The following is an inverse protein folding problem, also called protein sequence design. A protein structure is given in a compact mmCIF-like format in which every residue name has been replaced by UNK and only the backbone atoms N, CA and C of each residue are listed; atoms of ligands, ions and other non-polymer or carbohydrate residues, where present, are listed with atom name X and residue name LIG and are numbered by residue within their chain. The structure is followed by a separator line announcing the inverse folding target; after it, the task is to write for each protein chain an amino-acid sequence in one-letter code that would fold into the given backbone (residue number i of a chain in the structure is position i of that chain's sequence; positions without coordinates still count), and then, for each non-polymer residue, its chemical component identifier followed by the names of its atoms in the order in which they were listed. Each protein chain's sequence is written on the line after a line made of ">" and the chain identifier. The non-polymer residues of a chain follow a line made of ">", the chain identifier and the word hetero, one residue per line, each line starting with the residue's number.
data_IF_012354019645
#
_entry.id   IF_012354019645
#
_cell.length_a   1.000
_cell.length_b   1.000
_cell.length_c   1.000
_cell.angle_alpha   90.00
_cell.angle_beta   90.00
_cell.angle_gamma   90.00
#
_symmetry.space_group_name_H-M   'P 1'
#
loop_
_entity.id
_entity.type
_entity.pdbx_description
1 polymer ?
#
# COMPACT_ATOMS: atom_id res chain seq x y z
N UNK A 1 53.41 -36.72 -25.62
CA UNK A 1 52.42 -36.53 -23.93
C UNK A 1 52.50 -34.98 -23.51
N UNK A 2 52.66 -34.35 -24.34
CA UNK A 2 52.86 -32.77 -24.02
C UNK A 2 51.58 -32.11 -24.56
N UNK A 3 50.16 -32.84 -25.24
CA UNK A 3 48.66 -32.25 -25.53
C UNK A 3 48.01 -32.82 -24.59
N UNK A 4 47.77 -33.51 -24.02
CA UNK A 4 46.69 -33.95 -23.18
C UNK A 4 46.88 -33.33 -21.81
N UNK A 5 47.59 -32.39 -21.91
CA UNK A 5 47.33 -31.22 -19.75
C UNK A 5 46.99 -30.31 -20.72
N UNK A 6 46.63 -29.89 -22.29
CA UNK A 6 46.34 -28.64 -22.53
C UNK A 6 44.49 -29.00 -22.92
N UNK A 7 44.03 -29.75 -22.58
CA UNK A 7 42.66 -30.81 -23.10
C UNK A 7 41.93 -30.60 -21.82
N UNK A 8 42.80 -30.55 -20.36
CA UNK A 8 42.12 -30.54 -19.09
C UNK A 8 41.71 -29.03 -18.88
N UNK A 9 42.30 -28.50 -19.08
CA UNK A 9 42.34 -26.82 -18.33
C UNK A 9 41.38 -25.98 -19.14
N UNK A 10 40.50 -26.69 -19.93
CA UNK A 10 39.21 -26.18 -21.41
C UNK A 10 37.90 -26.58 -20.12
N UNK A 11 38.00 -27.18 -19.82
CA UNK A 11 36.06 -27.90 -18.62
C UNK A 11 35.96 -27.40 -17.56
N UNK A 12 37.25 -26.41 -16.83
CA UNK A 12 36.39 -25.52 -15.51
C UNK A 12 35.70 -23.88 -15.85
N UNK A 13 35.25 -23.65 -17.20
CA UNK A 13 35.10 -22.32 -17.21
C UNK A 13 33.56 -22.43 -17.87
N UNK A 14 32.79 -23.69 -17.40
CA UNK A 14 31.51 -23.75 -17.53
C UNK A 14 31.02 -23.86 -16.27
N UNK A 15 31.06 -23.12 -15.15
CA UNK A 15 30.02 -22.97 -13.95
C UNK A 15 29.68 -21.79 -13.60
N UNK A 16 29.22 -21.00 -14.11
CA UNK A 16 28.96 -20.09 -13.64
C UNK A 16 27.47 -20.04 -14.79
N UNK A 17 26.71 -20.80 -14.03
CA UNK A 17 25.00 -20.04 -14.37
C UNK A 17 24.93 -19.19 -13.32
N UNK A 18 24.92 -18.12 -13.70
CA UNK A 18 24.24 -16.65 -13.29
C UNK A 18 22.90 -17.94 -12.84
N UNK A 19 22.56 -17.75 -11.83
CA UNK A 19 21.33 -18.16 -11.18
C UNK A 19 20.54 -16.81 -11.98
N UNK A 20 19.69 -16.68 -12.86
CA UNK A 20 19.31 -15.79 -13.44
C UNK A 20 18.16 -15.46 -12.25
N UNK A 21 18.69 -14.07 -11.31
CA UNK A 21 17.82 -13.86 -10.22
C UNK A 21 16.42 -13.53 -11.05
N UNK A 22 15.56 -13.97 -10.97
CA UNK A 22 14.32 -14.22 -11.06
C UNK A 22 13.67 -12.88 -10.87
N UNK A 23 13.71 -12.13 -12.18
CA UNK A 23 13.41 -10.69 -11.83
C UNK A 23 12.17 -10.39 -11.89
N UNK A 24 12.10 -10.71 -10.68
CA UNK A 24 10.45 -9.81 -10.08
C UNK A 24 8.98 -10.37 -10.88
N UNK A 25 8.67 -11.13 -11.86
CA UNK A 25 7.88 -11.69 -12.13
C UNK A 25 6.73 -12.26 -12.20
N UNK A 26 6.77 -12.53 -10.20
CA UNK A 26 5.98 -13.19 -9.21
C UNK A 26 4.80 -12.05 -9.84
N UNK A 27 4.10 -12.81 -9.01
CA UNK A 27 2.29 -12.53 -9.10
C UNK A 27 1.97 -11.06 -8.30
N UNK A 28 2.77 -10.63 -7.44
CA UNK A 28 3.18 -9.72 -6.70
C UNK A 28 4.21 -8.50 -7.56
N UNK A 29 4.39 -8.70 -8.14
CA UNK A 29 5.67 -7.32 -9.25
C UNK A 29 4.61 -5.95 -9.83
N UNK A 30 3.56 -6.43 -9.91
CA UNK A 30 2.56 -5.58 -10.47
C UNK A 30 1.60 -4.95 -9.01
N UNK A 31 1.40 -5.37 -7.96
CA UNK A 31 0.84 -4.78 -6.58
C UNK A 31 1.15 -3.30 -6.72
N UNK A 32 0.64 -2.61 -6.61
CA UNK A 32 0.69 -0.95 -6.33
C UNK A 32 -0.07 -1.51 -4.79
N UNK A 33 0.07 -0.27 -4.06
CA UNK A 33 -0.63 0.35 -2.79
C UNK A 33 -1.01 2.07 -2.41
N UNK A 34 -1.80 2.22 -2.81
CA UNK A 34 -2.04 4.02 -2.28
C UNK A 34 -3.21 3.87 -1.55
N UNK A 35 -3.10 5.51 -0.78
CA UNK A 35 -4.14 6.22 -0.31
C UNK A 35 -5.00 6.63 -1.08
N UNK A 36 -6.77 6.57 -1.04
CA UNK A 36 -7.54 6.31 -2.10
C UNK A 36 -8.97 6.99 -1.63
N UNK A 37 -10.08 7.65 -1.79
CA UNK A 37 -10.88 8.44 -2.25
C UNK A 37 -12.05 7.17 -2.75
N UNK A 38 -12.75 6.22 -1.97
CA UNK A 38 -13.20 4.92 -1.80
C UNK A 38 -14.61 5.22 -2.73
N UNK A 39 -15.40 5.46 -3.48
CA UNK A 39 -16.74 5.06 -3.58
C UNK A 39 -17.45 4.12 -3.80
N UNK A 40 -18.46 4.31 -2.84
CA UNK A 40 -19.59 2.80 -2.57
C UNK A 40 -20.67 3.45 -3.62
N UNK A 41 -21.35 2.18 -4.51
CA UNK A 41 -22.30 2.28 -5.53
C UNK A 41 -23.18 1.80 -4.22
N UNK A 42 -23.34 1.05 -3.65
CA UNK A 42 -24.23 0.07 -2.47
C UNK A 42 -23.88 -0.23 -1.38
N UNK A 43 -24.16 -0.56 -0.34
CA UNK A 43 -23.92 -0.58 1.14
C UNK A 43 -22.72 -1.99 1.28
N UNK A 44 -21.70 -1.31 1.16
CA UNK A 44 -20.47 -2.05 1.31
C UNK A 44 -19.77 -2.86 -0.03
N UNK A 45 -20.09 -2.46 -1.06
CA UNK A 45 -19.65 -2.28 -2.43
C UNK A 45 -19.22 -1.22 -3.07
N UNK A 46 -17.68 -1.56 -3.46
CA UNK A 46 -17.10 -0.14 -3.68
C UNK A 46 -16.40 -0.46 -4.93
N UNK A 47 -16.80 0.09 -5.98
CA UNK A 47 -16.62 0.19 -7.72
C UNK A 47 -15.71 1.21 -8.55
N UNK A 48 -15.74 2.43 -7.35
CA UNK A 48 -14.45 3.06 -8.29
C UNK A 48 -13.52 4.03 -6.70
N UNK A 49 -12.67 4.14 -7.34
CA UNK A 49 -11.40 4.63 -6.28
C UNK A 49 -11.01 5.88 -7.08
N UNK A 50 -10.51 7.24 -5.86
CA UNK A 50 -9.95 8.35 -6.69
C UNK A 50 -8.43 8.38 -5.65
N UNK A 51 -7.22 8.19 -6.56
CA UNK A 51 -5.92 8.16 -5.99
C UNK A 51 -5.39 9.64 -5.30
N UNK A 52 -4.80 9.58 -4.60
CA UNK A 52 -3.90 10.98 -4.10
C UNK A 52 -3.26 12.17 -5.22
N UNK A 53 -3.44 11.45 -6.15
CA UNK A 53 -2.85 12.24 -7.46
C UNK A 53 -3.49 12.21 -8.26
N UNK A 54 -5.65 11.63 -8.03
CA UNK A 54 -6.40 12.60 -9.08
C UNK A 54 -6.92 11.55 -9.49
N UNK A 55 -6.50 10.21 -10.17
CA UNK A 55 -6.24 9.11 -11.07
C UNK A 55 -7.65 8.31 -10.31
N UNK A 56 -8.79 8.87 -11.51
CA UNK A 56 -9.96 7.76 -11.22
C UNK A 56 -10.13 6.43 -11.81
N UNK A 57 -9.89 5.10 -11.02
CA UNK A 57 -9.89 3.78 -11.13
C UNK A 57 -11.34 3.19 -10.84
N UNK A 58 -11.65 2.24 -11.72
CA UNK A 58 -12.88 1.39 -12.01
C UNK A 58 -12.35 0.10 -11.22
N UNK A 59 -12.84 -0.31 -10.92
CA UNK A 59 -12.60 -1.83 -10.03
C UNK A 59 -13.15 -2.90 -10.73
N UNK A 60 -12.31 -3.86 -11.58
CA UNK A 60 -12.96 -5.10 -11.88
C UNK A 60 -12.54 -6.43 -11.58
N UNK A 61 -13.22 -6.99 -10.91
CA UNK A 61 -14.74 -6.72 -10.21
C UNK A 61 -14.69 -6.09 -9.30
N UNK A 62 -15.87 -5.30 -8.77
CA UNK A 62 -15.71 -4.30 -7.39
C UNK A 62 -15.31 -5.16 -6.02
N UNK A 63 -15.21 -4.60 -5.33
CA UNK A 63 -14.29 -5.29 -3.93
C UNK A 63 -15.53 -5.01 -2.85
N UNK A 64 -15.75 -5.87 -2.36
CA UNK A 64 -16.95 -5.65 -0.54
C UNK A 64 -15.99 -5.29 0.10
N UNK A 65 -16.57 -4.25 0.91
CA UNK A 65 -15.77 -3.90 2.60
C UNK A 65 -17.08 -3.48 3.47
N UNK A 66 -17.07 -4.15 4.98
CA UNK A 66 -18.09 -4.40 5.67
C UNK A 66 -18.09 -3.02 6.29
N UNK A 67 -16.93 -2.51 6.35
CA UNK A 67 -16.40 -0.91 7.04
C UNK A 67 -17.19 0.11 6.37
N UNK A 68 -17.44 -0.09 5.08
CA UNK A 68 -18.52 1.23 4.14
C UNK A 68 -19.42 0.59 3.84
N UNK A 69 -19.71 1.22 5.42
CA UNK A 69 -21.67 1.01 6.25
C UNK A 69 -22.42 1.43 4.87
N UNK A 70 -22.49 2.65 3.96
CA UNK A 70 -22.99 3.57 3.75
C UNK A 70 -23.22 3.28 2.01
N UNK A 71 -24.05 3.36 1.39
CA UNK A 71 -24.30 3.29 0.13
C UNK A 71 -23.84 4.79 -0.12
N UNK A 72 -23.67 5.23 -1.78
CA UNK A 72 -23.33 6.51 -2.45
C UNK A 72 -22.25 7.45 -1.37
N UNK A 73 -21.60 7.18 -0.95
CA UNK A 73 -20.02 7.84 0.46
C UNK A 73 -18.94 7.28 -0.04
N UNK A 74 -18.28 8.34 -0.12
CA UNK A 74 -16.98 8.54 0.31
C UNK A 74 -16.15 8.25 1.35
N UNK A 75 -15.67 7.03 1.37
CA UNK A 75 -14.64 6.62 2.08
C UNK A 75 -13.24 6.74 2.02
N UNK A 76 -12.17 7.04 2.74
CA UNK A 76 -10.86 7.09 2.72
C UNK A 76 -10.30 5.85 3.85
N UNK A 77 -9.47 5.42 2.40
CA UNK A 77 -8.99 3.75 1.90
C UNK A 77 -7.52 3.61 2.03
N UNK A 78 -6.78 2.76 2.18
CA UNK A 78 -5.48 2.15 1.46
C UNK A 78 -6.10 0.89 0.59
N UNK A 79 -5.24 1.15 -0.53
CA UNK A 79 -6.18 0.25 -1.77
C UNK A 79 -4.40 -0.62 -2.57
N UNK A 80 -4.87 -2.25 -2.44
CA UNK A 80 -3.86 -2.58 -2.61
C UNK A 80 -4.21 -3.44 -4.20
N UNK A 81 -3.97 -3.11 -5.69
CA UNK A 81 -4.22 -3.56 -7.26
C UNK A 81 -3.29 -3.78 -7.63
N UNK A 82 -3.61 -4.55 -8.34
CA UNK A 82 -2.72 -4.66 -9.69
C UNK A 82 -2.81 -3.80 -10.72
N UNK A 83 -1.50 -3.45 -10.97
CA UNK A 83 -1.12 -2.03 -11.68
C UNK A 83 -0.66 -2.54 -13.08
N UNK A 84 -1.49 -1.86 -14.35
CA UNK A 84 -1.08 -1.96 -15.16
C UNK A 84 -0.89 -0.72 -16.01
N UNK A 85 0.40 -0.33 -16.94
CA UNK A 85 0.08 0.97 -17.43
C UNK A 85 -0.82 1.81 -18.13
N UNK A 86 -1.31 2.77 -17.87
CA UNK A 86 -2.38 3.65 -18.29
C UNK A 86 -3.49 2.45 -18.55
N UNK A 87 -3.99 1.62 -17.37
CA UNK A 87 -4.89 0.90 -17.07
C UNK A 87 -6.10 2.40 -16.21
N UNK A 88 -7.31 2.24 -17.08
CA UNK A 88 -8.49 2.97 -15.88
C UNK A 88 -9.23 2.24 -15.48
N UNK A 89 -9.28 0.88 -15.22
CA UNK A 89 -9.74 -0.10 -14.93
C UNK A 89 -8.94 -1.00 -14.36
N UNK A 90 -8.75 -1.29 -12.73
CA UNK A 90 -8.15 -2.12 -12.16
C UNK A 90 -8.36 -3.69 -11.71
N UNK A 91 -7.50 -4.75 -10.83
CA UNK A 91 -8.49 -5.66 -10.39
C UNK A 91 -8.02 -5.39 -8.86
N UNK A 92 -8.97 -5.36 -7.83
CA UNK A 92 -8.82 -4.96 -6.59
C UNK A 92 -8.23 -6.02 -5.85
N UNK A 93 -6.93 -6.04 -5.16
CA UNK A 93 -6.67 -6.97 -3.81
C UNK A 93 -6.79 -7.04 -2.94
N UNK A 94 -7.27 -6.00 -2.17
CA UNK A 94 -7.64 -5.64 -0.69
C UNK A 94 -7.53 -3.88 -0.41
N UNK A 95 -8.49 -3.70 0.15
CA UNK A 95 -9.20 -2.81 0.49
C UNK A 95 -9.60 -2.62 2.08
N UNK A 96 -8.67 -1.54 2.78
CA UNK A 96 -8.76 -1.28 3.82
C UNK A 96 -8.85 -0.17 4.57
N UNK A 97 -9.79 0.58 5.49
CA UNK A 97 -10.61 1.58 5.80
C UNK A 97 -9.28 2.60 6.51
N UNK A 98 -9.02 3.70 5.96
CA UNK A 98 -8.43 4.77 6.81
C UNK A 98 -8.83 5.78 7.78
N UNK A 99 -8.19 6.13 8.93
CA UNK A 99 -9.45 6.57 9.70
C UNK A 99 -9.03 8.46 9.16
N UNK A 100 -9.94 9.00 9.54
CA UNK A 100 -9.91 10.51 8.73
C UNK A 100 -10.30 10.96 10.35
N UNK A 101 -9.23 11.88 11.07
CA UNK A 101 -9.48 12.87 11.79
C UNK A 101 -9.69 14.12 11.26
N UNK A 102 -10.86 14.59 12.18
CA UNK A 102 -10.56 16.33 11.77
C UNK A 102 -9.88 17.10 12.71
N UNK A 103 -9.38 18.07 12.41
CA UNK A 103 -9.01 18.98 13.71
C UNK A 103 -9.89 19.40 14.16
N UNK A 104 -10.16 19.56 15.91
CA UNK A 104 -11.23 20.19 16.55
C UNK A 104 -10.72 21.71 17.29
N UNK A 105 -11.09 22.60 17.18
CA UNK A 105 -10.84 23.53 17.99
C UNK A 105 -10.93 23.12 19.69
N UNK A 106 -9.64 23.35 20.16
CA UNK A 106 -9.63 23.23 21.88
C UNK A 106 -9.68 24.53 22.81
N UNK A 107 -10.70 24.52 23.56
CA UNK A 107 -11.10 25.58 24.08
C UNK A 107 -10.15 25.13 25.86
N UNK A 108 -9.67 23.90 25.97
CA UNK A 108 -9.92 23.36 27.02
C UNK A 108 -8.44 22.75 27.26
N UNK A 109 -6.95 23.41 27.27
CA UNK A 109 -5.75 22.72 27.37
C UNK A 109 -5.71 21.65 28.18
N UNK A 110 -6.47 21.56 29.31
CA UNK A 110 -6.41 20.69 30.53
C UNK A 110 -7.00 19.19 30.33
N UNK A 111 -7.58 19.36 29.12
CA UNK A 111 -8.21 18.20 28.64
C UNK A 111 -8.23 17.02 27.40
N UNK A 112 -6.37 17.90 26.85
CA UNK A 112 -5.62 16.72 26.09
C UNK A 112 -5.19 15.95 26.28
N UNK A 113 -5.42 14.75 26.13
CA UNK A 113 -4.08 13.71 26.56
C UNK A 113 -3.02 13.95 25.76
N UNK A 114 -2.01 13.47 26.18
CA UNK A 114 -0.60 14.10 26.38
C UNK A 114 0.25 12.17 25.85
N UNK A 115 -0.48 11.25 25.60
CA UNK A 115 0.38 10.31 25.53
C UNK A 115 0.81 10.36 24.34
N UNK A 116 2.14 9.81 24.81
CA UNK A 116 3.14 9.61 23.46
C UNK A 116 3.11 8.85 22.68
N UNK A 117 2.75 9.92 21.59
CA UNK A 117 2.73 9.32 19.88
C UNK A 117 3.72 9.49 18.86
N UNK A 118 4.77 9.11 18.40
CA UNK A 118 5.57 8.82 17.31
C UNK A 118 4.96 9.52 16.03
N UNK A 119 5.53 10.86 15.35
CA UNK A 119 5.46 10.96 14.04
C UNK A 119 6.47 10.50 13.61
N UNK A 120 6.40 9.59 12.53
CA UNK A 120 7.14 8.81 11.39
C UNK A 120 7.03 9.50 10.15
N UNK A 121 5.79 10.38 9.95
CA UNK A 121 5.96 10.64 8.67
C UNK A 121 4.67 11.48 8.42
N UNK A 122 4.69 12.54 7.65
CA UNK A 122 3.61 13.31 6.85
C UNK A 122 4.03 13.72 5.75
N UNK A 123 3.12 13.41 5.41
CA UNK A 123 3.03 14.54 3.78
C UNK A 123 1.34 14.88 3.08
N UNK A 124 1.25 15.70 2.34
CA UNK A 124 0.52 16.37 1.72
C UNK A 124 -0.52 15.38 0.55
N UNK A 125 -1.70 15.00 0.42
CA UNK A 125 -2.29 14.22 -0.56
C UNK A 125 -2.03 15.28 -1.89
N UNK A 126 -1.28 14.59 -3.44
CA UNK A 126 -1.61 15.93 -4.33
C UNK A 126 -3.12 16.59 -5.01
N UNK A 127 -4.01 16.72 -4.34
CA UNK A 127 -5.37 16.90 -4.02
C UNK A 127 -5.33 17.78 -3.56
N UNK A 128 -4.59 18.08 -2.05
CA UNK A 128 -4.84 19.24 -1.09
C UNK A 128 -5.54 18.88 -0.20
N UNK A 129 -6.55 17.28 -0.26
CA UNK A 129 -7.62 17.12 0.60
C UNK A 129 -7.27 16.74 1.98
N UNK A 130 -5.87 15.83 2.43
CA UNK A 130 -5.91 15.34 3.10
C UNK A 130 -4.44 15.40 3.40
N UNK A 131 -3.75 15.79 4.77
CA UNK A 131 -2.67 15.62 5.15
C UNK A 131 -2.59 13.90 6.01
N UNK A 132 -1.80 13.03 5.04
CA UNK A 132 -1.11 11.61 5.39
C UNK A 132 -0.51 11.59 6.31
N UNK A 133 -0.58 10.84 7.18
CA UNK A 133 0.69 10.68 9.02
C UNK A 133 0.73 8.97 9.28
N UNK A 134 2.14 8.70 9.19
CA UNK A 134 1.93 7.35 10.07
C UNK A 134 2.53 7.99 11.57
N UNK A 135 1.87 7.32 11.81
CA UNK A 135 2.07 7.47 13.42
C UNK A 135 2.69 6.12 14.42
N UNK A 136 3.70 5.98 14.97
CA UNK A 136 4.06 4.98 15.77
C UNK A 136 3.59 5.19 17.45
N UNK A 137 2.88 3.92 18.29
CA UNK A 137 2.37 4.07 19.17
C UNK A 137 3.36 3.23 19.69
N UNK A 138 4.02 3.68 20.80
CA UNK A 138 4.87 3.15 22.13
C UNK A 138 3.85 2.32 22.86
N UNK A 139 4.22 1.02 22.46
CA UNK A 139 2.89 -0.01 23.13
C UNK A 139 3.88 0.19 24.75
N UNK A 140 3.40 0.40 25.62
CA UNK A 140 3.91 0.52 27.21
C UNK A 140 4.35 -0.70 27.48
N UNK A 141 5.63 -0.82 27.83
CA UNK A 141 6.26 -1.99 28.38
C UNK A 141 5.54 -2.42 29.45
N UNK A 142 4.79 -3.89 29.58
CA UNK A 142 4.33 -4.21 30.31
C UNK A 142 5.36 -4.57 31.95
N UNK A 143 5.15 -3.87 32.34
CA UNK A 143 5.43 -3.70 33.80
C UNK A 143 5.54 -5.49 34.32
N UNK A 144 6.04 -6.11 34.01
CA UNK A 144 6.20 -7.46 34.50
C UNK A 144 6.52 -7.58 36.30
N UNK A 145 5.87 -6.93 37.43
CA UNK A 145 6.13 -6.93 38.05
C UNK A 145 5.95 -8.32 38.77
#
# INVERSE_FOLDING_TARGET
>A
MRYWLLGVMAVVMVACESSSYDSGDGHYSYMQTEMVDAYTTDKGVISRVVTDEGKALQLQPTITAKWAAKADTLYRALFYYDYHDAATTVKPRSIGAVPVLRPIETTRPDTLRTDPLGLESAWRSTTGRYINMRLALKAGAKDNG
#
